data_IF_219069524277
#
_entry.id   IF_219069524277
#
_cell.length_a   1.000
_cell.length_b   1.000
_cell.length_c   1.000
_cell.angle_alpha   90.00
_cell.angle_beta   90.00
_cell.angle_gamma   90.00
#
_symmetry.space_group_name_H-M   'P 1'
#
loop_
_entity.id
_entity.type
_entity.pdbx_description
1 polymer ?
#
# COMPACT_ATOMS: atom_id res chain seq x y z
N UNK A 1 -18.79 -8.10 28.96
CA UNK A 1 -18.87 -7.24 27.63
C UNK A 1 -17.57 -7.73 26.78
N UNK A 2 -17.48 -8.69 26.40
CA UNK A 2 -16.60 -8.55 25.05
C UNK A 2 -17.03 -8.05 24.35
N UNK A 3 -15.83 -6.76 23.97
CA UNK A 3 -16.38 -5.91 23.22
C UNK A 3 -15.77 -6.62 21.55
N UNK A 4 -16.90 -6.31 20.96
CA UNK A 4 -16.96 -7.26 19.46
C UNK A 4 -15.52 -6.04 18.72
N UNK A 5 -14.68 -6.57 18.50
CA UNK A 5 -13.56 -5.79 17.93
C UNK A 5 -14.20 -6.17 16.52
N UNK A 6 -14.85 -4.93 16.10
CA UNK A 6 -14.79 -4.18 14.86
C UNK A 6 -13.54 -4.63 13.69
N UNK A 7 -13.80 -5.81 12.67
CA UNK A 7 -12.91 -6.02 11.94
C UNK A 7 -12.73 -4.93 10.97
N UNK A 8 -11.48 -4.83 10.71
CA UNK A 8 -10.53 -3.46 10.30
C UNK A 8 -9.95 -4.41 8.66
N UNK A 9 -10.52 -3.57 7.59
CA UNK A 9 -10.46 -3.92 6.35
C UNK A 9 -8.95 -3.39 5.43
N UNK A 10 -8.36 -3.59 5.20
CA UNK A 10 -7.43 -3.07 4.79
C UNK A 10 -6.80 -3.46 2.85
N UNK A 11 -7.06 -2.40 2.32
CA UNK A 11 -6.79 -2.64 0.96
C UNK A 11 -5.36 -2.74 0.44
N UNK A 12 -5.28 -3.48 -0.16
CA UNK A 12 -3.83 -3.09 -1.01
C UNK A 12 -3.92 -3.74 -2.54
N UNK A 13 -3.08 -2.98 -3.53
CA UNK A 13 -3.12 -3.22 -4.82
C UNK A 13 -2.14 -4.34 -5.54
N UNK A 14 -1.66 -4.89 -4.42
CA UNK A 14 -0.56 -5.97 -4.90
C UNK A 14 -0.89 -7.01 -4.10
N UNK A 15 -0.27 -8.48 -4.71
CA UNK A 15 -0.77 -9.64 -3.93
C UNK A 15 0.85 -9.78 -2.77
N UNK A 16 1.84 -9.24 -3.55
CA UNK A 16 3.01 -9.53 -2.34
C UNK A 16 3.05 -8.51 -1.48
N UNK A 17 2.58 -7.04 -1.66
CA UNK A 17 2.07 -6.52 -0.79
C UNK A 17 1.14 -7.14 0.46
N UNK A 18 -0.12 -7.63 0.20
CA UNK A 18 -0.59 -8.38 0.93
C UNK A 18 -0.23 -9.31 1.45
N UNK A 19 1.03 -10.43 0.83
CA UNK A 19 2.02 -11.44 1.31
C UNK A 19 2.61 -11.06 2.73
N UNK A 20 3.58 -9.75 2.84
CA UNK A 20 4.31 -9.04 3.42
C UNK A 20 3.19 -8.52 4.49
N UNK A 21 2.12 -8.20 4.05
CA UNK A 21 1.11 -7.21 5.44
C UNK A 21 0.49 -8.73 6.62
N UNK A 22 0.78 -9.67 5.82
CA UNK A 22 -0.31 -10.38 6.15
C UNK A 22 1.00 -11.63 7.36
N UNK A 23 2.31 -11.60 6.19
CA UNK A 23 3.70 -12.26 7.38
C UNK A 23 4.06 -11.68 8.74
N UNK A 24 4.27 -10.03 8.32
CA UNK A 24 3.89 -9.23 9.65
C UNK A 24 3.26 -9.38 10.78
N UNK A 25 1.86 -9.31 10.33
CA UNK A 25 0.59 -9.75 11.60
C UNK A 25 1.48 -10.55 12.26
N UNK A 26 1.11 -12.34 11.50
CA UNK A 26 0.90 -13.48 11.88
C UNK A 26 2.41 -13.34 13.01
N UNK A 27 3.32 -12.79 12.72
CA UNK A 27 5.03 -12.38 13.65
C UNK A 27 4.85 -11.45 14.62
N UNK A 28 4.49 -10.12 14.04
CA UNK A 28 4.21 -9.30 15.09
C UNK A 28 3.23 -8.95 16.24
N UNK A 29 2.20 -9.39 15.20
CA UNK A 29 0.56 -9.02 15.66
C UNK A 29 -0.55 -10.18 16.33
N UNK A 30 0.40 -11.55 16.21
CA UNK A 30 -0.75 -12.43 16.30
C UNK A 30 -2.06 -12.52 17.00
N UNK A 31 -1.87 -11.46 18.12
CA UNK A 31 -3.28 -11.06 18.85
C UNK A 31 -4.44 -10.69 18.21
N UNK A 32 -3.54 -9.57 17.42
CA UNK A 32 -4.65 -8.95 16.37
C UNK A 32 -5.45 -9.69 14.74
N UNK A 33 -4.63 -10.46 14.43
CA UNK A 33 -5.19 -11.08 13.59
C UNK A 33 -6.13 -11.58 12.84
N UNK A 34 -6.94 -11.93 13.80
CA UNK A 34 -8.59 -11.46 13.55
C UNK A 34 -9.48 -10.34 13.51
N UNK A 35 -9.08 -9.43 13.45
CA UNK A 35 -8.91 -7.77 13.67
C UNK A 35 -8.73 -7.37 12.09
N UNK A 36 -8.02 -7.96 11.48
CA UNK A 36 -7.58 -7.05 10.82
C UNK A 36 -8.04 -8.10 8.74
N UNK A 37 -8.50 -7.73 8.40
CA UNK A 37 -8.63 -8.56 6.99
C UNK A 37 -8.01 -7.55 5.94
N UNK A 38 -7.19 -8.22 4.83
CA UNK A 38 -6.12 -8.03 3.92
C UNK A 38 -6.88 -8.07 2.64
N UNK A 39 -7.47 -7.19 2.26
CA UNK A 39 -8.36 -7.21 0.68
C UNK A 39 -7.27 -7.00 -0.43
N UNK A 40 -6.93 -7.71 -1.21
CA UNK A 40 -6.58 -7.70 -2.31
C UNK A 40 -7.77 -6.79 -3.72
N UNK A 41 -7.19 -5.86 -3.76
CA UNK A 41 -8.13 -5.45 -4.85
C UNK A 41 -7.24 -5.38 -6.64
N UNK A 42 -7.86 -6.06 -7.61
CA UNK A 42 -7.08 -6.22 -8.81
C UNK A 42 -6.99 -4.94 -9.66
N UNK A 43 -7.99 -3.74 -9.05
CA UNK A 43 -8.14 -2.64 -10.02
C UNK A 43 -6.95 -1.99 -9.89
N UNK A 44 -6.12 -2.05 -9.49
CA UNK A 44 -5.00 -1.17 -9.10
C UNK A 44 -5.15 0.52 -8.34
N UNK A 45 -3.87 0.96 -7.91
CA UNK A 45 -3.66 2.28 -7.19
C UNK A 45 -5.20 3.30 -7.43
N UNK A 46 -5.15 3.26 -8.99
CA UNK A 46 -6.29 4.36 -9.88
C UNK A 46 -8.14 4.42 -8.99
N UNK A 47 -7.73 2.89 -9.28
CA UNK A 47 -9.36 2.10 -9.13
C UNK A 47 -9.55 2.33 -7.34
N UNK A 48 -8.51 2.09 -6.81
CA UNK A 48 -8.86 2.36 -5.22
C UNK A 48 -8.72 4.01 -4.68
N UNK A 49 -8.20 5.21 -5.56
CA UNK A 49 -8.06 6.40 -4.99
C UNK A 49 -9.38 6.83 -5.64
N UNK A 50 -9.96 6.29 -6.85
CA UNK A 50 -11.31 7.07 -7.82
C UNK A 50 -12.51 6.70 -6.95
N UNK A 51 -12.49 5.08 -6.47
CA UNK A 51 -13.92 4.76 -6.38
C UNK A 51 -13.96 4.25 -4.88
N UNK A 52 -13.31 3.38 -4.42
CA UNK A 52 -12.85 2.94 -3.03
C UNK A 52 -13.20 3.71 -2.26
N UNK A 53 -11.70 4.77 -1.88
CA UNK A 53 -12.15 5.73 -1.09
C UNK A 53 -13.10 6.61 -1.07
N UNK A 54 -13.56 7.18 -2.47
CA UNK A 54 -14.43 7.88 -2.53
C UNK A 54 -16.23 6.99 -1.80
N UNK A 55 -16.18 5.85 -2.20
CA UNK A 55 -17.37 5.07 -1.20
C UNK A 55 -17.03 5.19 0.71
N UNK A 56 -15.76 4.52 0.66
CA UNK A 56 -15.72 4.72 2.42
C UNK A 56 -15.80 6.13 2.74
N UNK A 57 -15.14 6.92 2.30
CA UNK A 57 -15.67 8.36 2.81
C UNK A 57 -16.44 8.85 3.07
N UNK A 58 -17.97 8.02 2.91
CA UNK A 58 -18.85 8.50 3.20
C UNK A 58 -19.12 8.02 4.45
N UNK A 59 -18.85 6.34 4.57
CA UNK A 59 -19.49 5.85 5.96
C UNK A 59 -18.98 6.92 7.18
N UNK A 60 -20.23 7.02 8.71
CA UNK A 60 -19.92 7.29 9.69
C UNK A 60 -18.46 6.29 10.37
N UNK A 61 -18.68 5.11 10.52
CA UNK A 61 -17.45 4.17 10.81
C UNK A 61 -16.52 3.79 10.20
N UNK A 62 -15.58 4.46 9.83
CA UNK A 62 -14.43 4.10 8.98
C UNK A 62 -13.87 3.22 9.30
N UNK A 63 -14.03 1.76 9.07
CA UNK A 63 -13.02 0.59 9.87
C UNK A 63 -12.12 0.73 8.45
N UNK A 64 -12.11 1.25 7.27
CA UNK A 64 -11.65 0.81 5.80
C UNK A 64 -10.34 1.45 6.37
N UNK A 65 -9.05 0.75 5.50
CA UNK A 65 -7.90 1.60 4.86
C UNK A 65 -7.16 0.77 4.17
N UNK A 66 -6.30 1.89 3.42
CA UNK A 66 -5.96 1.35 2.42
C UNK A 66 -4.15 1.44 2.68
N UNK A 67 -3.30 0.50 2.21
CA UNK A 67 -2.19 0.73 2.37
C UNK A 67 -1.49 0.79 0.79
N UNK A 68 -0.92 1.52 -0.03
CA UNK A 68 -0.37 1.65 -1.23
C UNK A 68 1.15 1.04 -1.60
N UNK A 69 1.22 0.79 -2.88
CA UNK A 69 2.85 0.75 -2.29
C UNK A 69 3.72 2.09 -2.47
N UNK A 70 4.81 2.17 -2.22
CA UNK A 70 5.70 3.14 -1.87
C UNK A 70 5.75 4.08 -2.77
N UNK A 71 5.77 4.29 -4.18
CA UNK A 71 6.08 4.89 -5.34
C UNK A 71 4.34 5.36 -5.74
N UNK A 72 3.61 4.68 -5.09
CA UNK A 72 2.44 5.57 -4.99
C UNK A 72 1.87 6.82 -4.93
N UNK A 73 3.30 7.00 -3.50
CA UNK A 73 3.21 8.25 -2.68
C UNK A 73 3.49 9.39 -3.71
N UNK A 74 2.75 10.32 -4.03
CA UNK A 74 3.23 11.96 -4.71
C UNK A 74 4.10 13.18 -4.01
N UNK A 75 3.52 13.04 -2.64
CA UNK A 75 4.24 13.80 -1.94
C UNK A 75 4.40 13.11 -0.47
N UNK A 76 5.29 14.61 0.34
CA UNK A 76 5.51 14.18 1.74
C UNK A 76 4.64 14.76 2.70
N UNK A 77 3.88 15.95 2.39
CA UNK A 77 2.97 16.64 2.51
C UNK A 77 1.48 16.50 2.54
N UNK A 78 1.05 15.98 3.54
CA UNK A 78 -0.45 15.74 3.46
C UNK A 78 -1.30 16.98 3.78
N UNK A 79 -2.16 17.36 2.40
CA UNK A 79 -3.68 18.65 2.98
C UNK A 79 -3.98 18.43 3.61
N UNK A 80 -4.34 19.82 4.47
CA UNK A 80 -5.34 19.75 5.48
C UNK A 80 -5.95 21.01 5.23
N UNK A 81 -7.24 21.26 4.37
CA UNK A 81 -8.52 22.09 4.49
C UNK A 81 -8.65 23.06 5.37
N UNK A 82 -8.54 22.53 6.51
CA UNK A 82 -7.93 23.18 7.47
C UNK A 82 -7.55 24.55 7.79
N UNK A 83 -6.37 24.42 7.16
CA UNK A 83 -5.48 25.53 6.72
C UNK A 83 -5.88 26.88 5.75
N UNK A 84 -6.80 26.44 4.70
CA UNK A 84 -7.20 27.50 3.82
C UNK A 84 -8.48 28.35 4.65
N UNK A 85 -8.54 29.82 4.61
CA UNK A 85 -9.42 30.79 4.38
C UNK A 85 -10.97 30.23 4.02
N UNK A 86 -11.64 30.75 4.33
CA UNK A 86 -13.18 30.32 4.41
C UNK A 86 -13.30 30.71 2.60
N UNK A 87 -13.40 31.71 2.17
CA UNK A 87 -13.23 31.72 0.89
C UNK A 87 -12.20 31.12 0.02
N UNK A 88 -11.12 30.24 0.50
CA UNK A 88 -10.62 29.68 -0.21
C UNK A 88 -11.19 27.81 -0.48
N UNK A 89 -12.17 28.02 0.56
CA UNK A 89 -13.28 26.75 0.48
C UNK A 89 -13.40 26.38 -0.52
N UNK A 90 -13.15 26.06 -1.76
CA UNK A 90 -13.81 25.91 -2.74
C UNK A 90 -13.73 24.63 -3.92
N UNK A 91 -14.70 24.05 -4.42
CA UNK A 91 -14.71 22.61 -5.15
C UNK A 91 -13.16 22.60 -5.78
N UNK A 92 -12.91 23.88 -6.86
CA UNK A 92 -12.10 23.72 -7.96
C UNK A 92 -10.74 23.44 -6.91
N UNK A 93 -10.33 24.43 -5.92
CA UNK A 93 -9.33 24.48 -5.06
C UNK A 93 -8.70 23.01 -4.30
N UNK A 94 -10.38 22.37 -3.58
CA UNK A 94 -9.87 21.04 -2.92
C UNK A 94 -9.83 20.12 -4.02
N UNK A 95 -10.49 19.89 -5.38
CA UNK A 95 -9.90 19.10 -6.58
C UNK A 95 -8.41 19.07 -6.86
N UNK A 96 -8.05 20.27 -7.21
CA UNK A 96 -6.70 20.61 -7.40
C UNK A 96 -5.57 19.88 -5.93
N UNK A 97 -5.93 20.14 -4.96
CA UNK A 97 -4.51 19.49 -3.94
C UNK A 97 -5.45 18.21 -3.16
N UNK A 98 -6.85 17.51 -3.99
CA UNK A 98 -6.52 16.10 -4.53
C UNK A 98 -5.71 15.61 -4.86
N UNK A 99 -5.84 16.35 -6.66
CA UNK A 99 -4.70 15.58 -7.47
C UNK A 99 -3.71 15.69 -6.97
N UNK A 100 -2.64 16.77 -7.10
CA UNK A 100 -1.40 16.56 -5.95
C UNK A 100 -1.30 15.92 -5.44
N UNK A 101 -2.16 15.57 -3.98
CA UNK A 101 -2.01 14.58 -3.04
C UNK A 101 -1.70 13.08 -3.86
N UNK A 102 -2.63 12.85 -4.88
CA UNK A 102 -2.84 11.66 -5.34
C UNK A 102 -2.56 10.78 -6.44
N UNK A 103 -2.28 12.11 -7.63
CA UNK A 103 -2.58 12.26 -8.67
C UNK A 103 -3.87 11.55 -9.44
N UNK A 104 -4.70 11.94 -9.27
CA UNK A 104 -5.86 11.32 -9.41
C UNK A 104 -7.01 11.86 -9.29
N UNK A 105 -7.92 12.75 -10.21
CA UNK A 105 -8.97 13.61 -11.00
C UNK A 105 -9.77 12.69 -9.98
N UNK A 106 -10.98 13.39 -8.67
CA UNK A 106 -11.86 12.70 -7.93
C UNK A 106 -13.13 13.10 -8.37
N UNK A 107 -14.43 12.61 -8.63
CA UNK A 107 -15.55 12.90 -9.39
C UNK A 107 -16.47 12.15 -8.33
N UNK A 108 -17.34 13.06 -7.36
CA UNK A 108 -18.59 12.45 -7.23
C UNK A 108 -19.74 12.72 -7.55
N UNK A 109 -20.70 11.50 -7.72
CA UNK A 109 -21.77 11.88 -8.12
C UNK A 109 -22.94 12.36 -6.77
N UNK A 110 -23.33 13.39 -7.20
CA UNK A 110 -24.64 14.16 -6.13
C UNK A 110 -26.03 13.96 -6.80
N UNK A 111 -26.73 13.51 -6.14
CA UNK A 111 -28.02 13.59 -6.94
C UNK A 111 -28.76 15.07 -7.39
N UNK A 112 -29.47 15.01 -8.25
CA UNK A 112 -30.20 15.74 -8.78
C UNK A 112 -31.22 16.95 -7.85
N UNK A 113 -30.42 17.89 -7.65
CA UNK A 113 -31.20 18.79 -6.62
C UNK A 113 -30.52 20.37 -7.05
N UNK A 114 -31.73 21.35 -6.48
CA UNK A 114 -31.11 22.78 -6.77
C UNK A 114 -29.43 23.16 -6.82
N UNK A 115 -29.15 23.58 -7.54
CA UNK A 115 -27.54 24.08 -7.89
C UNK A 115 -26.80 24.58 -6.42
N UNK A 116 -27.33 25.19 -5.58
CA UNK A 116 -26.40 25.80 -4.18
C UNK A 116 -26.74 24.83 -3.36
N UNK A 117 -27.07 23.99 -2.90
CA UNK A 117 -27.05 22.80 -1.93
C UNK A 117 -26.04 21.96 -2.83
N UNK A 118 -26.15 21.73 -3.90
CA UNK A 118 -25.24 20.58 -4.37
C UNK A 118 -23.76 21.12 -4.22
N UNK A 119 -23.70 22.61 -4.57
CA UNK A 119 -21.65 22.99 -4.14
C UNK A 119 -21.59 22.97 -2.66
N UNK A 120 -22.13 23.22 -1.57
CA UNK A 120 -22.40 22.23 -0.36
C UNK A 120 -22.11 21.11 0.09
N UNK A 121 -23.02 19.95 -0.21
CA UNK A 121 -22.55 18.48 -0.18
C UNK A 121 -21.82 18.72 -0.68
N UNK A 122 -21.06 18.94 -2.57
CA UNK A 122 -19.27 18.57 -2.97
C UNK A 122 -18.33 18.64 -2.28
N UNK A 123 -18.22 19.84 -1.74
CA UNK A 123 -17.03 20.64 -0.90
C UNK A 123 -17.42 19.57 0.49
N UNK A 124 -18.54 18.95 1.24
CA UNK A 124 -18.53 18.47 2.18
C UNK A 124 -17.47 16.74 1.89
N UNK A 125 -18.25 16.35 0.85
CA UNK A 125 -17.78 15.36 0.69
C UNK A 125 -15.93 14.98 -0.26
N UNK A 126 -15.32 16.12 -1.02
CA UNK A 126 -13.89 16.72 -0.72
C UNK A 126 -13.57 16.75 0.93
N UNK A 127 -14.04 17.09 1.58
CA UNK A 127 -13.32 17.37 2.74
C UNK A 127 -13.28 16.04 3.34
N UNK A 128 -14.41 15.09 3.36
CA UNK A 128 -14.64 14.05 3.75
C UNK A 128 -13.53 12.83 3.29
N UNK A 129 -13.03 12.91 1.79
CA UNK A 129 -12.14 12.56 0.89
C UNK A 129 -10.56 12.69 1.63
N UNK A 130 -10.43 13.92 1.69
CA UNK A 130 -8.86 14.49 2.36
C UNK A 130 -8.94 14.01 3.43
N UNK A 131 -9.85 14.19 4.37
CA UNK A 131 -9.56 13.36 5.76
C UNK A 131 -9.86 11.99 5.73
N UNK A 132 -10.20 11.32 5.43
CA UNK A 132 -10.16 9.86 4.84
C UNK A 132 -8.76 9.41 4.65
N UNK A 133 -8.05 10.45 3.15
CA UNK A 133 -7.00 9.94 3.17
C UNK A 133 -5.89 10.32 3.81
N UNK A 134 -6.03 11.16 4.60
CA UNK A 134 -4.81 11.79 5.88
C UNK A 134 -4.24 10.66 6.79
N UNK A 135 -6.21 9.40 6.73
CA UNK A 135 -5.99 9.40 8.46
C UNK A 135 -6.16 7.64 8.19
N UNK A 136 -6.45 7.37 7.21
CA UNK A 136 -6.71 5.56 7.11
C UNK A 136 -5.91 5.52 5.28
N UNK A 137 -5.27 5.99 5.02
CA UNK A 137 -4.26 5.76 3.95
C UNK A 137 -2.75 5.50 4.17
N UNK A 138 -2.38 4.77 4.05
CA UNK A 138 -0.45 4.28 4.43
C UNK A 138 -0.04 3.43 3.01
N UNK A 139 1.46 3.74 3.27
CA UNK A 139 2.17 3.31 2.02
C UNK A 139 3.37 2.60 2.94
N UNK A 140 3.32 1.39 2.06
CA UNK A 140 4.53 0.45 2.18
C UNK A 140 6.00 1.00 2.35
N UNK A 141 7.26 0.75 3.28
CA UNK A 141 8.48 0.88 3.02
C UNK A 141 9.12 0.71 1.30
N UNK A 142 10.05 1.84 0.47
CA UNK A 142 10.82 1.47 -0.21
C UNK A 142 9.56 1.92 -1.48
N UNK A 143 10.00 1.38 -2.35
CA UNK A 143 9.41 1.81 -3.81
C UNK A 143 8.61 1.17 -3.74
N UNK A 144 8.94 -0.54 -4.44
CA UNK A 144 7.91 -1.78 -4.31
C UNK A 144 7.96 -2.57 -3.67
N UNK A 145 7.50 -3.65 -3.19
CA UNK A 145 6.54 -4.50 -2.32
C UNK A 145 8.46 -5.30 -2.46
N UNK A 146 8.69 -5.88 -3.35
CA UNK A 146 10.22 -6.67 -3.89
C UNK A 146 11.32 -5.98 -3.19
N UNK A 147 11.13 -4.48 -3.08
CA UNK A 147 12.63 -3.70 -2.43
C UNK A 147 12.46 -4.33 -0.85
N UNK A 148 11.07 -4.34 -0.11
CA UNK A 148 11.50 -4.34 1.35
C UNK A 148 11.69 -5.92 1.29
N UNK A 149 11.56 -7.08 0.63
CA UNK A 149 12.22 -8.19 0.91
C UNK A 149 13.31 -9.21 0.44
N UNK A 150 14.00 -8.16 -0.70
CA UNK A 150 15.23 -8.31 -1.30
C UNK A 150 16.07 -8.12 -0.57
N UNK A 151 17.35 -9.66 -0.83
CA UNK A 151 18.62 -9.57 -0.05
C UNK A 151 19.53 -10.89 -0.58
N UNK A 152 20.87 -10.05 -0.86
CA UNK A 152 21.38 -9.99 -1.68
C UNK A 152 22.30 -11.91 -0.76
N UNK A 153 22.15 -12.17 0.27
CA UNK A 153 22.64 -12.62 0.83
C UNK A 153 21.52 -14.26 0.46
N UNK A 154 20.20 -13.80 0.76
CA UNK A 154 19.51 -14.88 0.25
C UNK A 154 19.26 -15.32 -0.88
N UNK A 155 19.61 -14.31 -1.61
CA UNK A 155 19.76 -14.79 -3.29
C UNK A 155 21.02 -15.57 -3.59
N UNK A 156 21.98 -15.70 -2.89
CA UNK A 156 23.66 -16.08 -3.05
C UNK A 156 23.40 -17.47 -2.61
N UNK A 157 22.30 -17.46 -1.17
CA UNK A 157 22.22 -19.05 -0.96
C UNK A 157 21.49 -19.65 -2.18
N UNK A 158 20.39 -19.30 -2.65
CA UNK A 158 19.42 -19.99 -3.58
C UNK A 158 20.36 -20.52 -4.94
N UNK A 159 21.38 -19.60 -5.16
CA UNK A 159 22.01 -19.95 -6.02
C UNK A 159 22.87 -20.85 -5.84
N UNK A 160 23.62 -21.25 -4.49
CA UNK A 160 24.61 -22.34 -4.01
C UNK A 160 24.85 -23.16 -4.95
N UNK A 161 24.20 -23.88 -5.57
CA UNK A 161 24.25 -24.81 -6.76
C UNK A 161 24.92 -24.44 -7.94
N UNK A 162 24.94 -22.93 -8.56
CA UNK A 162 25.75 -22.95 -9.50
C UNK A 162 27.62 -22.77 -9.47
N UNK A 163 27.99 -23.00 -10.53
CA UNK A 163 29.15 -23.31 -9.72
C UNK A 163 29.85 -21.71 -9.80
N UNK A 164 29.05 -20.62 -10.01
CA UNK A 164 30.02 -19.31 -9.38
C UNK A 164 28.45 -18.50 -9.72
N UNK A 165 28.04 -18.89 -7.88
CA UNK A 165 27.11 -18.07 -7.33
C UNK A 165 26.98 -16.34 -7.33
N UNK A 166 28.39 -16.11 -7.08
CA UNK A 166 28.81 -14.71 -6.83
C UNK A 166 28.13 -13.85 -8.21
N UNK A 167 28.84 -14.39 -9.29
CA UNK A 167 29.04 -14.46 -11.00
C UNK A 167 27.33 -13.99 -11.05
N UNK A 168 26.87 -15.08 -11.02
CA UNK A 168 25.63 -15.23 -11.14
C UNK A 168 24.33 -14.10 -10.96
N UNK A 169 24.89 -13.96 -9.08
CA UNK A 169 23.84 -12.54 -9.07
C UNK A 169 24.13 -11.36 -9.33
N UNK A 170 25.59 -11.17 -9.68
CA UNK A 170 25.84 -9.94 -10.52
C UNK A 170 25.66 -9.80 -11.61
N UNK A 171 25.20 -11.19 -12.41
CA UNK A 171 24.46 -10.51 -13.47
C UNK A 171 22.89 -10.51 -13.26
N UNK A 172 22.58 -10.85 -12.49
CA UNK A 172 21.22 -10.85 -12.42
C UNK A 172 20.87 -9.52 -11.98
N UNK A 173 21.98 -9.13 -11.20
CA UNK A 173 21.28 -6.90 -10.41
C UNK A 173 21.70 -6.10 -11.71
N UNK A 174 23.26 -6.72 -12.81
CA UNK A 174 23.13 -5.31 -14.27
C UNK A 174 21.67 -5.84 -14.94
N UNK A 175 21.95 -6.80 -15.08
CA UNK A 175 20.41 -7.28 -16.25
C UNK A 175 19.23 -7.04 -15.76
N UNK A 176 18.64 -6.76 -14.57
CA UNK A 176 17.73 -5.91 -14.22
C UNK A 176 17.78 -4.83 -13.88
N UNK A 177 18.78 -3.83 -14.34
CA UNK A 177 19.37 -2.27 -13.83
C UNK A 177 19.00 -1.75 -12.22
N UNK A 178 18.99 -3.05 -11.37
CA UNK A 178 18.78 -3.00 -10.34
C UNK A 178 17.55 -3.00 -9.60
N UNK A 179 16.32 -3.08 -10.86
CA UNK A 179 15.01 -3.17 -10.26
C UNK A 179 14.34 -4.18 -9.48
N UNK A 180 14.10 -4.41 -8.58
CA UNK A 180 13.70 -5.56 -7.47
C UNK A 180 12.98 -6.38 -8.66
N UNK A 181 11.85 -6.03 -8.69
CA UNK A 181 10.85 -7.15 -10.08
C UNK A 181 11.62 -7.53 -10.68
N UNK A 182 12.48 -7.11 -11.50
CA UNK A 182 13.57 -7.92 -12.47
C UNK A 182 14.44 -8.69 -11.75
N UNK A 183 14.89 -8.30 -11.21
CA UNK A 183 15.67 -9.08 -9.50
C UNK A 183 15.08 -10.54 -9.40
N UNK A 184 13.91 -10.11 -8.82
CA UNK A 184 13.14 -11.77 -8.77
C UNK A 184 12.72 -12.34 -10.07
N UNK A 185 11.98 -11.85 -11.06
CA UNK A 185 11.95 -12.82 -12.24
C UNK A 185 13.55 -13.57 -12.79
N UNK A 186 14.74 -12.69 -12.92
CA UNK A 186 15.85 -13.16 -12.80
C UNK A 186 16.05 -14.44 -12.17
N UNK A 187 16.16 -13.97 -10.84
CA UNK A 187 16.39 -15.19 -10.04
C UNK A 187 15.43 -16.17 -9.72
N UNK A 188 14.04 -16.23 -10.23
CA UNK A 188 13.37 -17.11 -10.20
C UNK A 188 13.75 -18.09 -11.30
N UNK A 189 14.30 -17.42 -12.60
CA UNK A 189 14.22 -18.18 -13.99
C UNK A 189 15.54 -19.09 -13.95
N UNK A 190 17.02 -18.87 -13.16
CA UNK A 190 18.09 -18.89 -12.59
C UNK A 190 17.71 -20.11 -11.68
N UNK A 191 16.51 -20.30 -10.95
CA UNK A 191 16.62 -21.46 -9.72
C UNK A 191 16.09 -22.75 -10.40
N UNK A 192 14.28 -22.11 -10.84
CA UNK A 192 13.51 -22.90 -11.33
C UNK A 192 13.52 -23.25 -13.13
N UNK A 193 14.07 -22.50 -13.42
CA UNK A 193 14.08 -22.54 -15.08
C UNK A 193 12.54 -22.22 -15.43
N UNK A 194 11.61 -21.31 -14.97
CA UNK A 194 10.64 -21.02 -15.08
C UNK A 194 9.87 -20.24 -14.21
N UNK A 195 9.83 -18.45 -14.73
CA UNK A 195 9.41 -17.39 -13.97
C UNK A 195 8.06 -17.76 -13.46
N UNK A 196 7.35 -18.73 -14.05
CA UNK A 196 5.75 -18.52 -13.05
C UNK A 196 6.11 -19.06 -11.72
N UNK A 197 6.77 -19.49 -11.19
CA UNK A 197 7.26 -19.99 -9.74
C UNK A 197 7.95 -18.44 -9.14
N UNK A 198 7.72 -17.68 -9.45
CA UNK A 198 7.95 -16.48 -8.87
C UNK A 198 7.25 -16.05 -7.10
N UNK A 199 6.32 -16.87 -7.11
CA UNK A 199 5.57 -16.64 -5.61
C UNK A 199 6.35 -17.69 -4.70
N UNK A 200 6.90 -18.77 -5.03
CA UNK A 200 7.58 -19.56 -3.87
C UNK A 200 8.77 -18.53 -3.93
N UNK A 201 9.60 -18.05 -4.82
CA UNK A 201 10.96 -17.32 -4.28
C UNK A 201 9.89 -16.07 -3.46
N UNK A 202 9.20 -15.67 -3.78
CA UNK A 202 8.86 -14.25 -2.90
C UNK A 202 8.62 -14.82 -1.06
N UNK A 203 8.30 -16.37 -1.19
CA UNK A 203 7.85 -16.89 0.25
C UNK A 203 8.72 -16.50 0.76
N UNK A 204 9.74 -17.61 0.13
CA UNK A 204 11.16 -17.39 0.32
C UNK A 204 11.95 -16.61 0.89
N UNK A 205 11.65 -15.38 0.48
CA UNK A 205 12.43 -13.87 0.62
C UNK A 205 11.49 -13.16 1.85
N UNK A 206 10.52 -13.33 2.20
CA UNK A 206 9.50 -13.03 2.74
C UNK A 206 9.79 -13.65 4.58
N UNK A 207 10.32 -15.33 4.16
CA UNK A 207 10.50 -15.57 6.33
C UNK A 207 11.56 -15.19 6.12
N UNK A 208 12.88 -15.24 5.11
CA UNK A 208 13.57 -14.86 5.27
C UNK A 208 13.91 -13.07 6.46
N UNK A 209 13.48 -12.56 5.78
CA UNK A 209 12.89 -10.70 5.90
C UNK A 209 12.98 -10.92 6.70
N UNK A 210 11.57 -11.86 7.17
CA UNK A 210 10.57 -11.40 8.60
C UNK A 210 11.71 -11.96 9.71
N UNK A 211 12.50 -13.04 9.23
CA UNK A 211 13.66 -13.22 10.67
C UNK A 211 14.55 -12.08 11.49
N UNK A 212 15.16 -11.36 10.05
CA UNK A 212 16.03 -10.15 9.96
C UNK A 212 15.20 -8.79 10.85
N UNK A 213 14.11 -8.73 10.66
CA UNK A 213 13.63 -7.36 10.94
C UNK A 213 14.02 -6.92 11.15
N UNK A 214 14.33 -6.34 9.84
CA UNK A 214 14.62 -4.64 9.33
C UNK A 214 13.88 -3.18 10.08
N UNK A 215 15.00 -2.23 9.38
CA UNK A 215 13.86 -1.14 9.52
C UNK A 215 12.79 -0.90 8.84
N UNK A 216 12.48 -1.51 7.91
CA UNK A 216 11.14 -1.98 6.59
C UNK A 216 10.09 -2.55 7.69
N UNK A 217 10.68 -3.69 8.48
CA UNK A 217 9.50 -4.35 9.08
C UNK A 217 9.12 -3.73 10.32
N UNK A 218 9.88 -3.03 10.78
CA UNK A 218 9.53 -1.91 11.76
C UNK A 218 8.75 -0.93 11.56
N UNK A 219 8.39 -0.31 10.38
CA UNK A 219 7.64 0.60 9.77
C UNK A 219 6.63 0.19 9.82
N UNK A 220 6.03 -1.18 9.15
CA UNK A 220 5.14 -1.62 8.76
C UNK A 220 4.15 -2.05 9.76
N UNK A 221 5.35 -2.82 11.11
CA UNK A 221 4.52 -2.86 12.58
C UNK A 221 3.55 -1.24 12.94
N UNK A 222 4.85 -0.17 13.19
CA UNK A 222 4.11 0.91 13.02
C UNK A 222 2.90 1.39 12.28
N UNK A 223 2.72 1.06 11.41
CA UNK A 223 1.61 1.41 9.94
C UNK A 223 0.69 0.41 11.14
N UNK A 224 0.57 -0.74 10.72
CA UNK A 224 -0.20 -1.41 11.73
C UNK A 224 -0.87 -0.81 13.02
N UNK A 225 0.25 -0.56 13.81
CA UNK A 225 -0.42 0.31 15.54
C UNK A 225 -0.94 0.95 14.86
N UNK A 226 -0.62 1.72 14.00
CA UNK A 226 -1.99 2.92 14.03
C UNK A 226 -3.40 2.51 13.31
N UNK A 227 -3.14 1.85 12.53
CA UNK A 227 -4.72 0.78 12.04
C UNK A 227 -5.17 0.72 13.30
N UNK A 228 -4.42 -0.29 14.28
CA UNK A 228 -5.05 -1.61 15.12
C UNK A 228 -5.81 -0.40 16.17
N UNK A 229 -5.76 0.97 16.70
CA UNK A 229 -5.90 1.82 17.69
C UNK A 229 -7.11 2.11 17.55
#
# INVERSE_FOLDING_TARGET
QFNEGTTKNIYVEDILARNILQAVINIAKPEAANLLNIVFNPGGSSVIKKEFICMFCRAPKINDYVIFDGDQKTTNNQFDYRTLPANELTIQRLKEEILKQTDVEITFSTDGGDGNKRNDQQIDLLKKYIDFYNNNVFYLPGKLPEDIIWCDDRALQLLSNKPNPQAELSLIIEKSENYSKNKFKLLTEQIYGNIDCINASYKMFINDWCVKKNCDFNTIVAILDQIIK
#
